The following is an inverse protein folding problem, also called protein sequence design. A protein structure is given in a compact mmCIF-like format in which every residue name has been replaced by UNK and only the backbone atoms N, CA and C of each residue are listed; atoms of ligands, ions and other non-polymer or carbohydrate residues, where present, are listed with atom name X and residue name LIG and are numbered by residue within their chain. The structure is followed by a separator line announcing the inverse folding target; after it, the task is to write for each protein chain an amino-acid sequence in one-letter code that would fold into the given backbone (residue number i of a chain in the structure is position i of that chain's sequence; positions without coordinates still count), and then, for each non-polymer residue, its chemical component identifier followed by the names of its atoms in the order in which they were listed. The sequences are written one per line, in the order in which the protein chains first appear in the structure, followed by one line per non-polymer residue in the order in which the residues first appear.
data_IF_266403080040
#
_entry.id   IF_266403080040
#
_cell.length_a   1.000
_cell.length_b   1.000
_cell.length_c   1.000
_cell.angle_alpha   90.00
_cell.angle_beta   90.00
_cell.angle_gamma   90.00
#
_symmetry.space_group_name_H-M   'P 1'
#
loop_
_entity.id
_entity.type
_entity.pdbx_description
1 polymer ?
#
# COMPACT_ATOMS: atom_id res chain seq x y z
N UNK A 1 10.65 -1.98 -13.72
CA UNK A 1 10.22 -0.33 -12.92
C UNK A 1 9.43 0.08 -13.11
N UNK A 2 8.64 -0.64 -13.95
CA UNK A 2 6.58 0.02 -14.18
C UNK A 2 5.97 -0.70 -13.26
N UNK A 3 5.91 -1.61 -12.96
CA UNK A 3 5.02 -2.71 -11.68
C UNK A 3 5.42 -2.10 -10.44
N UNK A 4 6.40 -2.06 -10.17
CA UNK A 4 7.00 -1.54 -9.36
C UNK A 4 6.51 -0.07 -8.66
N UNK A 5 6.02 1.08 -9.75
CA UNK A 5 5.73 2.69 -9.82
C UNK A 5 4.21 1.84 -10.02
N UNK A 6 3.05 1.01 -10.63
CA UNK A 6 1.85 1.06 -11.09
C UNK A 6 1.66 0.07 -9.10
N UNK A 7 2.36 -0.63 -8.79
CA UNK A 7 1.91 -0.94 -7.66
C UNK A 7 1.88 0.56 -6.42
N UNK A 8 2.57 1.14 -6.33
CA UNK A 8 2.84 2.38 -5.47
C UNK A 8 1.61 3.47 -5.65
N UNK A 9 1.86 3.87 -7.09
CA UNK A 9 0.00 4.41 -7.22
C UNK A 9 -0.92 3.78 -7.02
N UNK A 10 -1.24 2.30 -6.84
CA UNK A 10 -2.33 1.87 -6.53
C UNK A 10 -2.66 1.37 -4.95
N UNK A 11 -1.33 1.36 -4.61
CA UNK A 11 -1.69 1.57 -3.27
C UNK A 11 -1.80 2.56 -2.34
N UNK A 12 -1.01 4.04 -3.12
CA UNK A 12 -1.52 5.39 -2.55
C UNK A 12 -2.88 5.75 -3.02
N UNK A 13 -3.35 5.84 -3.91
CA UNK A 13 -5.08 5.61 -4.27
C UNK A 13 -5.24 4.79 -3.19
N UNK A 14 -5.54 3.09 -2.32
CA UNK A 14 -6.35 2.83 -2.08
C UNK A 14 -5.63 3.52 -0.47
N UNK A 15 -5.03 3.98 0.32
CA UNK A 15 -4.58 4.55 1.26
C UNK A 15 -5.46 6.04 1.21
N UNK A 16 -5.69 6.34 -0.29
CA UNK A 16 -6.42 7.76 0.22
C UNK A 16 -7.76 7.26 0.04
N UNK A 17 -8.37 6.74 -0.49
CA UNK A 17 -9.83 5.95 0.08
C UNK A 17 -10.32 6.10 1.70
N UNK A 18 -9.28 6.03 2.37
CA UNK A 18 -9.16 5.43 3.49
C UNK A 18 -8.64 6.42 4.27
N UNK A 19 -8.30 7.88 3.85
CA UNK A 19 -7.68 8.78 4.72
C UNK A 19 -6.57 8.73 5.30
N UNK A 20 -5.55 7.83 4.34
CA UNK A 20 -4.21 7.34 5.38
C UNK A 20 -3.01 8.34 4.35
N UNK A 21 -2.42 9.12 5.19
CA UNK A 21 -1.41 10.13 3.85
C UNK A 21 0.04 9.09 4.00
N UNK A 22 0.74 9.33 3.19
CA UNK A 22 2.06 8.89 3.44
C UNK A 22 2.99 9.96 3.60
N UNK A 23 2.57 11.60 3.56
CA UNK A 23 3.31 12.60 3.24
C UNK A 23 4.14 12.65 4.82
N UNK A 24 5.36 12.95 4.10
CA UNK A 24 6.77 12.90 5.17
C UNK A 24 7.03 11.81 5.56
N UNK A 25 6.52 10.66 5.15
CA UNK A 25 7.13 9.03 5.27
C UNK A 25 8.14 8.87 4.76
N UNK A 26 8.82 7.81 5.08
CA UNK A 26 9.85 7.25 4.63
C UNK A 26 9.83 6.13 3.61
N UNK A 27 10.17 6.07 2.25
CA UNK A 27 9.77 4.51 1.85
C UNK A 27 11.17 3.77 1.27
N UNK A 28 11.74 3.37 2.25
CA UNK A 28 12.71 2.24 1.99
C UNK A 28 12.92 1.06 0.93
N UNK A 29 14.05 0.82 -0.36
CA UNK A 29 13.75 -0.05 -0.55
C UNK A 29 15.51 -0.80 -0.76
N UNK A 30 15.57 -1.68 -1.29
CA UNK A 30 17.43 -1.80 -1.29
C UNK A 30 17.70 -1.26 -2.85
N UNK A 31 18.79 -1.67 -3.41
CA UNK A 31 19.26 -0.88 -4.67
C UNK A 31 18.52 -1.57 -5.90
N UNK A 32 17.59 -2.65 -6.00
CA UNK A 32 16.87 -3.40 -7.23
C UNK A 32 16.89 -1.94 -8.13
N UNK A 33 16.86 -2.74 -9.52
CA UNK A 33 16.52 -1.94 -11.05
C UNK A 33 15.28 -1.75 -11.19
N UNK A 34 14.50 -1.84 -10.78
CA UNK A 34 12.96 -1.65 -10.08
C UNK A 34 12.83 -0.26 -9.56
N UNK A 35 13.49 -0.55 -8.93
CA UNK A 35 13.43 1.27 -8.17
C UNK A 35 14.29 2.16 -8.47
N UNK A 36 15.57 2.01 -8.97
CA UNK A 36 16.60 2.59 -9.37
C UNK A 36 16.75 2.47 -10.68
N UNK A 37 17.68 3.82 -11.00
CA UNK A 37 18.72 3.67 -12.54
C UNK A 37 19.94 3.38 -11.84
N UNK A 38 20.42 3.14 -13.31
CA UNK A 38 21.99 2.28 -13.28
C UNK A 38 22.88 3.42 -12.57
N UNK A 39 23.91 3.16 -12.01
CA UNK A 39 24.63 4.01 -11.09
C UNK A 39 25.17 5.20 -11.95
N UNK A 40 25.46 5.26 -13.27
CA UNK A 40 25.74 6.06 -14.21
C UNK A 40 25.10 7.14 -14.26
N UNK A 41 23.63 6.83 -14.18
CA UNK A 41 22.47 7.77 -14.34
C UNK A 41 22.36 8.90 -13.67
N UNK A 42 22.18 10.02 -14.09
CA UNK A 42 21.42 10.98 -13.33
C UNK A 42 19.42 11.13 -13.04
N UNK A 43 19.36 9.98 -14.06
CA UNK A 43 17.68 10.23 -14.05
C UNK A 43 17.25 9.70 -12.90
N UNK A 44 16.44 10.29 -12.38
CA UNK A 44 15.12 9.85 -11.46
C UNK A 44 14.04 8.57 -11.74
N UNK A 45 14.21 7.78 -11.40
CA UNK A 45 13.57 6.61 -11.98
C UNK A 45 11.72 6.88 -11.56
N UNK A 46 11.00 6.45 -12.74
CA UNK A 46 9.39 6.81 -12.40
C UNK A 46 9.02 6.75 -10.93
N UNK A 47 9.29 4.97 -10.34
CA UNK A 47 9.48 4.71 -9.02
C UNK A 47 9.65 6.17 -7.92
N UNK A 48 11.07 6.48 -7.85
CA UNK A 48 11.17 7.54 -7.07
C UNK A 48 10.06 9.05 -7.67
N UNK A 49 9.84 9.58 -8.67
CA UNK A 49 9.03 10.75 -8.72
C UNK A 49 7.76 10.08 -8.52
N UNK A 50 7.05 8.93 -7.95
CA UNK A 50 5.79 8.77 -7.57
C UNK A 50 5.89 8.74 -5.84
N UNK A 51 6.76 8.52 -5.29
CA UNK A 51 7.45 8.49 -4.01
C UNK A 51 7.10 10.16 -3.67
N UNK A 52 8.24 10.85 -4.42
CA UNK A 52 8.65 11.84 -3.90
C UNK A 52 7.00 12.81 -4.43
N UNK A 53 6.86 13.02 -5.65
CA UNK A 53 6.10 14.16 -6.08
C UNK A 53 4.03 14.00 -6.11
N UNK A 54 4.51 12.28 -5.97
CA UNK A 54 2.97 11.86 -5.35
C UNK A 54 2.54 11.27 -3.77
N UNK A 55 3.34 10.87 -3.31
CA UNK A 55 2.77 10.34 -2.21
C UNK A 55 3.60 11.29 -1.18
N UNK A 56 4.33 12.45 -1.55
CA UNK A 56 5.05 13.72 -0.81
C UNK A 56 5.92 12.66 0.28
N UNK A 57 6.62 11.46 0.18
CA UNK A 57 7.45 11.12 1.00
C UNK A 57 9.06 11.03 0.64
N UNK A 58 9.70 10.31 1.31
CA UNK A 58 11.25 10.50 1.02
C UNK A 58 11.13 9.09 0.28
N UNK A 59 12.47 8.76 -0.89
CA UNK A 59 12.79 7.65 -1.31
C UNK A 59 14.28 7.65 -0.50
N UNK A 60 14.59 6.17 0.22
CA UNK A 60 15.31 5.78 1.20
C UNK A 60 15.98 4.51 0.08
N UNK A 61 17.45 4.43 0.04
CA UNK A 61 18.01 3.41 -0.52
C UNK A 61 18.89 2.90 0.85
N UNK A 62 18.61 1.54 0.72
CA UNK A 62 19.74 1.01 1.73
C UNK A 62 21.33 1.26 1.31
N UNK A 63 21.87 1.57 2.48
CA UNK A 63 23.25 1.43 2.03
C UNK A 63 23.87 0.02 1.96
N UNK A 64 24.73 -0.10 1.05
CA UNK A 64 24.96 -0.93 0.50
C UNK A 64 25.80 -2.22 1.66
N UNK A 65 25.63 -3.47 1.72
CA UNK A 65 26.02 -4.22 2.83
C UNK A 65 25.66 -4.56 4.19
N UNK A 66 24.39 -3.27 4.23
CA UNK A 66 23.52 -3.15 5.34
C UNK A 66 22.29 -4.28 5.73
N UNK A 67 22.79 -5.42 5.59
CA UNK A 67 21.95 -6.55 5.95
C UNK A 67 20.65 -6.47 6.80
N UNK A 68 20.95 -5.62 7.88
CA UNK A 68 19.63 -5.46 9.17
C UNK A 68 18.57 -4.72 8.75
N UNK A 69 18.79 -3.57 7.71
CA UNK A 69 17.95 -3.36 7.16
C UNK A 69 16.47 -3.62 6.64
N UNK A 70 16.65 -4.95 6.03
CA UNK A 70 15.72 -5.96 5.56
C UNK A 70 15.11 -6.71 6.80
N UNK A 71 15.51 -6.57 7.67
CA UNK A 71 14.98 -7.92 8.53
C UNK A 71 13.56 -8.12 8.68
N UNK A 72 12.76 -6.92 9.25
CA UNK A 72 11.54 -7.43 9.13
C UNK A 72 10.82 -7.87 7.81
N UNK A 73 11.57 -7.69 6.57
CA UNK A 73 11.06 -7.89 5.12
C UNK A 73 11.36 -9.23 5.09
N UNK A 74 12.30 -9.64 5.48
CA UNK A 74 12.77 -11.20 5.35
C UNK A 74 12.03 -12.14 6.49
N UNK A 75 11.95 -11.09 7.48
CA UNK A 75 10.93 -12.56 8.78
C UNK A 75 9.26 -12.02 8.11
N UNK A 76 8.85 -11.32 7.69
CA UNK A 76 7.56 -11.30 6.66
C UNK A 76 7.78 -12.16 5.29
N UNK A 77 8.58 -12.01 4.77
CA UNK A 77 8.90 -13.45 3.83
C UNK A 77 8.38 -14.77 4.23
N UNK A 78 9.84 -15.42 4.92
CA UNK A 78 9.28 -16.01 6.45
C UNK A 78 8.11 -16.35 6.37
N UNK A 79 6.88 -15.68 7.11
CA UNK A 79 5.96 -16.46 7.33
C UNK A 79 4.63 -16.57 6.37
N UNK A 80 5.09 -15.63 4.90
CA UNK A 80 4.34 -15.84 3.87
C UNK A 80 4.06 -17.21 2.85
N UNK A 81 5.66 -17.61 3.10
CA UNK A 81 6.27 -19.10 2.82
C UNK A 81 5.31 -19.91 3.62
N UNK A 82 5.93 -19.93 5.18
CA UNK A 82 5.57 -20.70 5.96
C UNK A 82 3.37 -20.93 5.94
N UNK A 83 2.78 -19.89 6.00
CA UNK A 83 2.01 -19.88 6.29
C UNK A 83 0.81 -20.00 5.04
N UNK A 84 1.44 -19.37 3.81
CA UNK A 84 0.50 -19.35 2.95
C UNK A 84 1.22 -20.33 1.94
N UNK A 85 2.28 -20.17 1.39
CA UNK A 85 2.92 -21.02 -0.18
C UNK A 85 3.18 -22.57 0.52
N UNK A 86 3.43 -22.70 1.74
CA UNK A 86 3.70 -23.86 2.16
C UNK A 86 2.63 -24.91 2.58
N UNK A 87 1.30 -24.26 2.99
CA UNK A 87 0.46 -24.63 3.75
C UNK A 87 -0.88 -24.55 2.69
N UNK A 88 -0.77 -23.87 1.76
CA UNK A 88 -1.86 -24.27 1.29
C UNK A 88 -1.54 -24.68 -0.81
N UNK A 89 -2.62 -25.43 -1.79
CA UNK A 89 -2.61 -25.78 -3.08
C UNK A 89 -2.64 -24.30 -3.45
N UNK A 90 -2.19 -24.49 -4.72
CA UNK A 90 -2.77 -23.42 -5.63
C UNK A 90 -2.64 -23.54 -6.69
N UNK A 91 -4.49 -23.70 -7.37
CA UNK A 91 -4.95 -24.34 -8.48
C UNK A 91 -5.35 -23.20 -9.67
N UNK A 92 -5.43 -22.12 -9.48
CA UNK A 92 -5.58 -21.03 -10.33
C UNK A 92 -5.68 -19.69 -10.14
N UNK A 93 -4.98 -18.60 -10.93
CA UNK A 93 -4.72 -17.51 -10.52
C UNK A 93 -5.94 -16.69 -9.66
N UNK A 94 -7.50 -17.13 -9.95
CA UNK A 94 -8.44 -16.64 -9.36
C UNK A 94 -8.70 -17.14 -7.46
N UNK A 95 -7.78 -18.36 -7.36
CA UNK A 95 -7.84 -19.21 -6.02
C UNK A 95 -6.31 -18.54 -5.26
N UNK A 96 -5.19 -17.95 -6.29
CA UNK A 96 -4.08 -17.24 -5.24
C UNK A 96 -4.54 -16.09 -5.17
N UNK A 97 -5.17 -15.23 -6.11
CA UNK A 97 -5.98 -13.95 -5.53
C UNK A 97 -6.53 -14.06 -4.04
N UNK A 98 -7.64 -14.87 -4.12
CA UNK A 98 -8.68 -15.36 -3.04
C UNK A 98 -7.77 -15.34 -2.02
N UNK A 99 -6.43 -16.63 -2.01
CA UNK A 99 -6.36 -17.08 -0.65
C UNK A 99 -5.45 -15.46 -0.16
N UNK A 100 -4.35 -15.28 -0.95
CA UNK A 100 -3.63 -14.05 -0.70
C UNK A 100 -4.87 -12.91 -0.02
N UNK A 101 -5.71 -12.61 -0.46
CA UNK A 101 -6.74 -11.52 0.35
C UNK A 101 -7.03 -12.49 1.73
N UNK A 102 -7.00 -13.56 2.18
CA UNK A 102 -7.52 -14.13 3.15
C UNK A 102 -6.49 -14.44 4.01
N UNK A 103 -5.28 -14.48 3.67
CA UNK A 103 -3.99 -14.41 3.72
C UNK A 103 -3.56 -12.35 4.77
N UNK A 104 -3.90 -11.99 4.06
CA UNK A 104 -3.51 -10.47 4.43
C UNK A 104 -4.54 -10.07 5.47
N UNK A 105 -6.06 -10.41 5.41
CA UNK A 105 -6.58 -9.93 6.29
C UNK A 105 -6.41 -10.88 7.66
N UNK A 106 -5.78 -12.36 7.67
CA UNK A 106 -5.58 -12.79 8.85
C UNK A 106 -4.50 -12.14 9.26
N UNK A 107 -3.50 -11.85 8.71
CA UNK A 107 -2.12 -10.78 8.67
C UNK A 107 -2.03 -9.44 9.19
N UNK A 108 -3.12 -8.81 8.98
CA UNK A 108 -3.04 -7.41 9.39
C UNK A 108 -4.28 -7.56 10.38
N UNK A 109 -5.18 -8.06 10.86
CA UNK A 109 -6.45 -7.93 11.32
C UNK A 109 -6.45 -8.72 12.39
N UNK A 110 -6.38 -10.21 12.47
CA UNK A 110 -5.62 -10.98 13.59
C UNK A 110 -5.02 -11.59 14.37
N UNK A 111 -3.94 -11.18 13.54
CA UNK A 111 -2.37 -11.99 14.37
C UNK A 111 -1.81 -11.07 14.48
N UNK A 112 -1.43 -11.33 16.19
CA UNK A 112 -0.93 -10.27 16.91
C UNK A 112 0.46 -10.00 16.52
N UNK A 113 1.46 -9.31 15.96
CA UNK A 113 2.19 -8.99 15.64
C UNK A 113 3.76 -9.34 17.17
N UNK A 114 4.22 -10.54 17.54
CA UNK A 114 4.73 -10.77 18.74
C UNK A 114 6.13 -9.57 19.33
N UNK A 115 6.42 -8.78 18.29
CA UNK A 115 7.61 -8.09 18.62
C UNK A 115 6.39 -6.43 19.38
N UNK A 116 5.84 -6.63 18.15
CA UNK A 116 4.84 -5.34 18.52
C UNK A 116 3.42 -5.64 19.80
N UNK A 117 3.33 -6.26 19.86
CA UNK A 117 2.59 -6.66 20.98
C UNK A 117 0.33 -7.01 20.51
N UNK A 118 0.41 -6.25 19.59
CA UNK A 118 -0.76 -6.59 19.24
C UNK A 118 -1.33 -6.28 17.21
N UNK A 119 -1.83 -6.59 16.89
CA UNK A 119 -2.34 -6.51 15.42
C UNK A 119 -2.23 -5.33 14.49
N UNK A 120 -1.18 -5.28 13.67
CA UNK A 120 -1.36 -4.16 12.82
C UNK A 120 -2.22 -3.11 12.33
N UNK A 121 -3.37 -3.91 12.33
CA UNK A 121 -4.63 -2.71 12.49
C UNK A 121 -4.79 -2.09 13.87
N UNK A 122 -4.90 -2.74 15.21
CA UNK A 122 -4.60 -2.02 16.37
C UNK A 122 -3.85 -1.00 16.32
N UNK A 123 -2.67 -1.38 15.89
CA UNK A 123 -1.46 -0.36 15.92
C UNK A 123 -1.53 0.76 15.25
N UNK A 124 -2.35 0.46 13.44
CA UNK A 124 -2.70 1.62 12.77
C UNK A 124 -3.60 2.96 13.67
N UNK A 125 -4.28 1.91 14.58
CA UNK A 125 -5.80 2.52 14.94
C UNK A 125 -5.41 3.47 16.07
N UNK A 126 -4.24 3.50 16.43
CA UNK A 126 -3.41 4.15 17.61
C UNK A 126 -3.00 5.77 16.84
N UNK A 127 -3.01 5.55 16.06
CA UNK A 127 -3.12 6.98 15.22
C UNK A 127 -4.33 7.08 14.10
N UNK A 128 -4.67 6.32 13.87
CA UNK A 128 -6.15 6.52 13.05
C UNK A 128 -7.49 6.11 13.83
N UNK A 129 -7.79 6.00 14.83
CA UNK A 129 -8.46 6.07 15.83
C UNK A 129 -10.01 5.82 14.55
N UNK A 130 -10.70 4.61 14.73
CA UNK A 130 -11.71 4.20 13.76
C UNK A 130 -11.28 3.75 12.21
N UNK A 131 -10.36 3.42 12.08
CA UNK A 131 -9.76 2.80 10.36
C UNK A 131 -10.60 1.43 10.42
N UNK A 132 -11.04 1.59 9.14
CA UNK A 132 -11.58 0.75 8.77
C UNK A 132 -11.03 -0.73 8.31
N UNK A 133 -11.45 -2.26 9.10
CA UNK A 133 -10.22 -3.17 8.19
C UNK A 133 -9.82 -3.18 7.22
N UNK A 134 -10.75 -2.86 6.55
CA UNK A 134 -10.59 -2.91 5.00
C UNK A 134 -9.15 -1.80 4.07
N UNK A 135 -9.19 -1.24 4.94
CA UNK A 135 -8.15 -0.36 4.58
C UNK A 135 -6.21 -0.98 5.31
N UNK A 136 -6.64 -2.24 5.78
CA UNK A 136 -5.35 -2.86 5.50
C UNK A 136 -5.24 -4.37 5.03
N UNK A 137 -6.67 -4.51 4.61
CA UNK A 137 -6.78 -5.48 3.60
C UNK A 137 -6.78 -5.05 1.72
N UNK A 138 -5.21 -4.85 1.60
CA UNK A 138 -5.39 -4.25 0.15
C UNK A 138 -5.35 -5.82 -0.96
N UNK A 139 -6.33 -5.21 -1.46
CA UNK A 139 -6.96 -6.70 -2.73
C UNK A 139 -5.82 -6.99 -3.57
N UNK A 140 -5.37 -8.10 -3.81
CA UNK A 140 -4.16 -8.39 -4.58
C UNK A 140 -4.00 -8.16 -5.99
N UNK A 141 -3.97 -8.14 -6.77
CA UNK A 141 -4.21 -7.87 -8.18
C UNK A 141 -2.93 -7.92 -9.23
N UNK A 142 -3.30 -8.36 -10.31
CA UNK A 142 -2.21 -9.11 -11.37
C UNK A 142 -1.84 -7.10 -12.03
N UNK A 143 -0.73 -7.22 -11.57
CA UNK A 143 0.00 -5.51 -12.04
C UNK A 143 0.27 -5.40 -13.21
N UNK A 144 -0.41 -6.27 -14.05
CA UNK A 144 -0.59 -6.08 -15.84
C UNK A 144 -1.39 -5.39 -16.36
N UNK A 145 -2.74 -5.82 -15.18
CA UNK A 145 -4.27 -5.56 -15.74
C UNK A 145 -4.20 -3.82 -15.03
N UNK A 146 -2.76 -3.46 -14.20
CA UNK A 146 -3.30 -1.96 -14.32
C UNK A 146 -2.27 -0.67 -14.84
N UNK A 147 -2.06 -1.76 -16.25
CA UNK A 147 -1.43 -0.40 -17.31
C UNK A 147 -2.38 0.63 -17.82
N UNK A 148 -3.32 -0.07 -18.26
CA UNK A 148 -4.60 1.06 -18.76
C UNK A 148 -5.30 1.64 -17.98
N UNK A 149 -5.95 0.86 -16.46
CA UNK A 149 -6.21 1.72 -15.97
C UNK A 149 -5.54 3.36 -14.81
N UNK A 150 -4.03 3.01 -14.74
CA UNK A 150 -2.86 4.22 -14.57
C UNK A 150 -2.26 4.80 -15.76
N UNK A 151 -2.86 4.84 -16.81
CA UNK A 151 -1.89 4.91 -18.32
C UNK A 151 -1.55 6.58 -18.25
N UNK A 152 -2.73 7.14 -17.59
CA UNK A 152 -2.93 8.56 -17.88
C UNK A 152 -1.72 9.27 -16.53
N UNK A 153 -1.81 8.60 -15.64
CA UNK A 153 -0.91 9.16 -14.26
C UNK A 153 0.18 8.55 -15.17
N UNK A 154 0.70 7.54 -15.57
CA UNK A 154 1.86 7.08 -16.37
C UNK A 154 2.49 7.91 -17.78
N UNK A 155 1.60 8.47 -17.83
CA UNK A 155 2.23 9.78 -19.12
C UNK A 155 2.20 10.90 -18.73
N UNK A 156 1.97 11.51 -17.70
CA UNK A 156 1.54 12.26 -16.54
C UNK A 156 3.54 12.16 -16.21
N UNK A 157 3.52 11.22 -15.26
CA UNK A 157 4.95 11.27 -14.99
C UNK A 157 6.18 11.10 -16.37
N UNK A 158 5.62 10.85 -17.12
CA UNK A 158 7.07 10.99 -18.14
C UNK A 158 6.90 12.05 -18.76
N UNK A 159 6.38 12.92 -18.51
CA UNK A 159 5.97 14.88 -18.58
C UNK A 159 6.76 15.73 -17.74
N UNK A 160 6.54 15.23 -16.73
CA UNK A 160 7.13 16.22 -15.59
C UNK A 160 8.65 16.05 -14.64
N UNK A 161 8.98 17.24 -15.18
CA UNK A 161 10.53 17.70 -14.88
C UNK A 161 10.79 17.62 -13.15
N UNK A 162 12.18 18.12 -13.02
CA UNK A 162 12.23 18.01 -11.81
C UNK A 162 11.89 19.38 -10.36
N UNK A 163 10.71 19.99 -10.63
CA UNK A 163 10.38 20.71 -9.77
C UNK A 163 9.09 20.97 -9.25
N UNK A 164 8.36 20.46 -9.78
CA UNK A 164 6.65 20.51 -9.40
C UNK A 164 5.82 19.02 -8.57
N UNK A 165 5.16 19.04 -7.78
CA UNK A 165 4.68 18.52 -7.14
C UNK A 165 3.42 18.03 -7.96
N UNK A 166 3.17 16.86 -8.14
CA UNK A 166 2.30 16.26 -9.01
C UNK A 166 0.80 15.90 -8.07
N UNK A 167 0.07 16.59 -8.17
CA UNK A 167 -1.29 16.42 -7.78
C UNK A 167 -2.00 15.61 -8.46
N UNK A 168 -1.66 14.29 -8.10
CA UNK A 168 -2.42 12.82 -9.19
C UNK A 168 -3.82 13.26 -9.09
N UNK A 169 -4.61 13.90 -9.48
CA UNK A 169 -6.02 13.86 -9.24
C UNK A 169 -7.10 12.86 -9.25
N UNK A 170 -6.78 11.33 -8.67
CA UNK A 170 -7.62 10.20 -8.37
C UNK A 170 -8.86 11.00 -8.50
N UNK A 171 -9.95 10.69 -9.45
CA UNK A 171 -11.55 10.70 -9.06
C UNK A 171 -12.13 9.73 -8.41
N UNK A 172 -12.36 10.32 -7.52
CA UNK A 172 -12.48 9.29 -6.04
C UNK A 172 -14.27 9.06 -6.00
N UNK A 173 -14.09 7.14 -6.02
CA UNK A 173 -15.22 6.91 -5.60
C UNK A 173 -15.69 7.38 -4.64
N UNK A 174 -16.71 8.33 -4.08
CA UNK A 174 -17.50 8.76 -2.74
C UNK A 174 -17.41 7.90 -1.74
N UNK A 175 -16.49 8.24 -0.15
CA UNK A 175 -16.05 7.96 0.53
C UNK A 175 -17.35 6.92 1.02
N UNK A 176 -16.62 5.48 1.93
CA UNK A 176 -17.68 4.75 2.76
C UNK A 176 -17.74 5.46 3.84
N UNK A 177 -17.22 6.77 4.31
CA UNK A 177 -17.31 7.16 5.43
C UNK A 177 -18.17 8.21 5.48
N UNK A 178 -18.95 9.12 4.49
CA UNK A 178 -19.56 10.20 4.00
C UNK A 178 -21.32 9.05 4.52
N UNK A 179 -21.18 7.99 5.14
CA UNK A 179 -22.50 7.41 5.63
C UNK A 179 -23.45 8.78 7.23
N UNK A 180 -24.20 9.85 6.56
CA UNK A 180 -24.49 10.62 7.91
C UNK A 180 -25.19 9.39 9.21
N UNK A 181 -24.55 9.43 10.46
CA UNK A 181 -25.36 8.60 11.43
C UNK A 181 -27.07 8.46 11.52
N UNK A 182 -27.30 8.02 11.48
CA UNK A 182 -28.95 7.71 11.53
C UNK A 182 -29.11 7.70 13.01
N UNK A 183 -30.62 8.98 12.86
CA UNK A 183 -30.32 10.00 14.05
C UNK A 183 -31.27 8.49 14.49
N UNK A 184 -31.36 7.95 15.46
CA UNK A 184 -32.31 7.13 16.06
C UNK A 184 -32.85 8.45 16.65
N UNK A 185 -34.37 7.68 16.17
CA UNK A 185 -35.38 9.07 16.77
C UNK A 185 -36.03 8.17 17.89
N UNK A 186 -35.78 8.71 19.22
CA UNK A 186 -36.52 8.33 20.61
C UNK A 186 -37.79 9.16 19.97
N UNK A 187 -38.53 7.96 20.11
CA UNK A 187 -40.26 8.10 20.11
C UNK A 187 -41.02 7.15 21.00
N UNK A 188 -41.04 7.77 22.24
CA UNK A 188 -41.91 7.27 23.04
C UNK A 188 -43.44 6.88 23.28
N UNK A 189 -43.91 6.03 23.52
CA UNK A 189 -45.22 6.26 23.71
C UNK A 189 -45.19 5.41 25.35
N UNK A 190 -45.97 6.18 26.26
CA UNK A 190 -46.64 5.71 27.29
C UNK A 190 -48.03 6.00 27.34
N UNK A 191 -48.96 5.28 27.03
CA UNK A 191 -50.25 5.17 27.67
C UNK A 191 -50.66 3.78 27.31
#
# INVERSE_FOLDING_TARGET
MTHATLFLLHLHRHFQEYGISLSGSVIQTDNGTEFTAPWNSRKVTAFTQVVEKCLGATHHLIPPGAKTYQSDVESFHRLVEEYLYAAEPFGSEKESLRKAVLYQASFNCTRKNSYKGDTPLNLVRETYPGLPLEALVFIPVILDNLLVPYKDELAQLAKVGTGSTMCLHFPGKSSVLDKPASRRSSGGYRA
#
